data_IF_415921768182
#
_entry.id   IF_415921768182
#
_cell.length_a   1.000
_cell.length_b   1.000
_cell.length_c   1.000
_cell.angle_alpha   90.00
_cell.angle_beta   90.00
_cell.angle_gamma   90.00
#
_symmetry.space_group_name_H-M   'P 1'
#
loop_
_entity.id
_entity.type
_entity.pdbx_description
1 polymer ?
#
# COMPACT_ATOMS: atom_id res chain seq x y z
N UNK A 1 -64.59 -49.05 0.10
CA UNK A 1 -63.98 -49.77 -1.25
C UNK A 1 -65.52 -49.58 -2.08
N UNK A 2 -65.15 -48.45 -2.34
CA UNK A 2 -66.21 -47.29 -3.60
C UNK A 2 -65.16 -46.94 -4.76
N UNK A 3 -64.98 -47.52 -5.84
CA UNK A 3 -64.80 -47.00 -7.02
C UNK A 3 -66.39 -46.82 -7.72
N UNK A 4 -65.64 -45.37 -8.61
CA UNK A 4 -66.62 -44.95 -10.30
C UNK A 4 -65.85 -43.88 -10.33
N UNK A 5 -65.78 -43.99 -11.96
CA UNK A 5 -65.73 -43.23 -13.21
C UNK A 5 -64.59 -42.72 -13.59
N UNK A 6 -64.37 -42.58 -14.81
CA UNK A 6 -63.65 -42.25 -15.82
C UNK A 6 -64.49 -41.19 -16.29
N UNK A 7 -64.10 -39.80 -17.46
CA UNK A 7 -63.41 -40.41 -18.39
C UNK A 7 -62.24 -39.48 -18.74
N UNK A 8 -61.48 -39.85 -19.90
CA UNK A 8 -60.60 -38.79 -20.84
C UNK A 8 -61.10 -37.85 -21.31
N UNK A 9 -60.23 -36.28 -21.87
CA UNK A 9 -60.00 -35.69 -23.10
C UNK A 9 -59.16 -34.34 -22.79
N UNK A 10 -57.96 -34.38 -23.30
CA UNK A 10 -57.60 -33.00 -23.62
C UNK A 10 -57.80 -32.06 -22.77
N UNK A 11 -56.71 -31.14 -22.93
CA UNK A 11 -56.61 -29.44 -22.87
C UNK A 11 -55.19 -29.10 -22.94
N UNK A 12 -54.63 -28.20 -23.81
CA UNK A 12 -53.37 -27.65 -23.72
C UNK A 12 -52.76 -26.86 -23.03
N UNK A 13 -51.20 -26.74 -22.59
CA UNK A 13 -51.23 -25.27 -21.91
C UNK A 13 -51.09 -24.14 -22.38
N UNK A 14 -51.37 -23.49 -21.45
CA UNK A 14 -51.45 -21.91 -21.73
C UNK A 14 -50.26 -21.25 -20.67
N UNK A 15 -48.99 -21.05 -21.04
CA UNK A 15 -47.81 -19.67 -20.25
C UNK A 15 -48.62 -18.51 -20.43
N UNK A 16 -48.69 -18.07 -19.79
CA UNK A 16 -48.80 -16.93 -19.17
C UNK A 16 -47.62 -15.71 -19.58
N UNK A 17 -47.26 -15.13 -19.83
CA UNK A 17 -45.72 -14.28 -20.24
C UNK A 17 -45.54 -13.19 -18.69
N UNK A 18 -44.50 -13.31 -18.25
CA UNK A 18 -43.79 -12.52 -17.47
C UNK A 18 -43.51 -11.53 -17.99
N UNK A 19 -43.91 -10.21 -17.42
CA UNK A 19 -42.68 -9.12 -18.48
C UNK A 19 -41.80 -8.62 -17.79
N UNK A 20 -40.59 -9.29 -18.44
CA UNK A 20 -39.51 -8.63 -18.04
C UNK A 20 -39.33 -6.64 -18.64
N UNK A 21 -39.38 -6.15 -17.68
CA UNK A 21 -39.06 -4.87 -17.30
C UNK A 21 -38.11 -3.91 -16.75
N UNK A 22 -36.87 -3.46 -17.07
CA UNK A 22 -36.51 -3.01 -15.79
C UNK A 22 -35.49 -3.49 -14.92
N UNK A 23 -34.69 -4.98 -15.54
CA UNK A 23 -33.13 -4.86 -15.01
C UNK A 23 -32.01 -4.55 -16.30
N UNK A 24 -32.45 -4.22 -17.33
CA UNK A 24 -31.70 -3.79 -18.81
C UNK A 24 -31.18 -2.20 -18.51
N UNK A 25 -31.82 -1.38 -17.43
CA UNK A 25 -31.29 -0.26 -17.21
C UNK A 25 -30.19 0.17 -16.17
N UNK A 26 -30.56 -0.65 -15.24
CA UNK A 26 -29.15 -0.17 -13.78
C UNK A 26 -27.86 -1.36 -14.84
N UNK A 27 -28.01 -2.35 -15.16
CA UNK A 27 -26.81 -2.58 -16.07
C UNK A 27 -26.41 -1.98 -16.85
N UNK A 28 -26.78 -1.24 -17.82
CA UNK A 28 -26.38 -0.29 -18.56
C UNK A 28 -25.65 0.91 -18.29
N UNK A 29 -26.28 1.21 -16.82
CA UNK A 29 -25.40 2.36 -15.86
C UNK A 29 -24.04 1.82 -15.85
N UNK A 30 -24.13 0.72 -14.62
CA UNK A 30 -22.66 -0.07 -14.47
C UNK A 30 -22.06 -0.37 -15.49
N UNK A 31 -22.47 0.33 -16.85
CA UNK A 31 -21.25 -0.10 -18.03
C UNK A 31 -20.82 1.18 -18.54
N UNK A 32 -21.23 1.79 -18.49
CA UNK A 32 -20.53 3.48 -18.71
C UNK A 32 -19.94 3.88 -17.71
N UNK A 33 -19.43 3.27 -16.62
CA UNK A 33 -18.11 3.43 -15.40
C UNK A 33 -16.97 2.79 -15.59
N UNK A 34 -16.70 2.08 -16.99
CA UNK A 34 -15.56 1.47 -17.52
C UNK A 34 -14.41 2.13 -17.53
N UNK A 35 -13.85 2.78 -17.94
CA UNK A 35 -13.01 3.56 -17.85
C UNK A 35 -12.76 5.11 -17.90
N UNK A 36 -12.52 5.49 -16.73
CA UNK A 36 -11.69 6.88 -16.93
C UNK A 36 -11.06 7.61 -17.49
N UNK A 37 -11.16 8.24 -18.42
CA UNK A 37 -10.00 8.93 -19.10
C UNK A 37 -9.63 10.40 -18.45
N UNK A 38 -8.57 11.20 -18.34
CA UNK A 38 -8.32 11.85 -17.79
C UNK A 38 -6.30 12.59 -18.13
N UNK A 39 -6.64 13.78 -18.58
CA UNK A 39 -5.14 14.60 -19.14
C UNK A 39 -4.46 14.95 -17.74
N UNK A 40 -3.29 14.31 -17.26
CA UNK A 40 -2.51 15.33 -16.48
C UNK A 40 -1.32 15.48 -17.28
N UNK A 41 -0.55 16.53 -16.88
CA UNK A 41 1.19 16.59 -17.30
C UNK A 41 0.70 16.27 -18.93
N UNK A 42 0.70 16.58 -19.82
CA UNK A 42 0.66 16.14 -21.05
C UNK A 42 0.28 14.65 -21.50
N UNK A 43 0.07 13.89 -20.66
CA UNK A 43 -0.15 12.38 -20.60
C UNK A 43 -1.99 12.14 -20.85
N UNK A 44 -2.28 11.42 -21.55
CA UNK A 44 -3.95 10.54 -21.15
C UNK A 44 -3.54 9.40 -19.64
N UNK A 45 -4.53 9.61 -19.09
CA UNK A 45 -4.04 8.21 -18.13
C UNK A 45 -5.51 6.95 -18.49
N UNK A 46 -5.91 6.15 -18.15
CA UNK A 46 -6.64 5.54 -18.12
C UNK A 46 -6.66 4.48 -16.91
N UNK A 47 -7.86 4.93 -16.06
CA UNK A 47 -7.79 3.83 -14.79
C UNK A 47 -9.31 3.13 -15.05
N UNK A 48 -9.02 2.36 -15.20
CA UNK A 48 -10.15 1.04 -15.96
C UNK A 48 -11.15 0.55 -14.29
N UNK A 49 -12.04 0.61 -14.31
CA UNK A 49 -12.73 -0.02 -13.66
C UNK A 49 -12.28 -1.60 -13.01
N UNK A 50 -11.69 -2.26 -14.20
CA UNK A 50 -10.85 -3.62 -13.96
C UNK A 50 -9.80 -3.76 -13.50
N UNK A 51 -8.86 -2.43 -13.65
CA UNK A 51 -7.33 -2.13 -13.22
C UNK A 51 -7.63 -2.04 -11.30
N UNK A 52 -8.42 -1.31 -11.06
CA UNK A 52 -9.01 -1.18 -9.81
C UNK A 52 -9.64 -2.25 -8.76
N UNK A 53 -10.16 -3.24 -9.91
CA UNK A 53 -10.47 -4.35 -9.23
C UNK A 53 -9.52 -5.68 -9.34
N UNK A 54 -8.62 -5.85 -10.18
CA UNK A 54 -7.36 -6.52 -10.57
C UNK A 54 -6.36 -5.95 -8.73
N UNK A 55 -5.83 -4.90 -8.72
CA UNK A 55 -5.28 -4.12 -7.55
C UNK A 55 -6.29 -4.60 -6.58
N UNK A 56 -6.96 -3.93 -6.00
CA UNK A 56 -8.13 -4.45 -4.97
C UNK A 56 -8.49 -6.28 -4.61
N UNK A 57 -7.85 -7.04 -5.72
CA UNK A 57 -8.49 -8.53 -5.65
C UNK A 57 -7.37 -9.32 -4.59
N UNK A 58 -6.30 -8.11 -4.39
CA UNK A 58 -5.56 -8.43 -3.47
C UNK A 58 -6.20 -8.25 -2.03
N UNK A 59 -6.69 -7.59 -1.97
CA UNK A 59 -8.01 -7.32 -0.81
C UNK A 59 -7.17 -6.10 0.34
N UNK A 60 -6.92 -5.25 -0.27
CA UNK A 60 -6.84 -3.79 0.54
C UNK A 60 -8.30 -3.75 0.72
N UNK A 61 -8.62 -3.59 2.44
CA UNK A 61 -9.32 -3.56 2.81
C UNK A 61 -9.79 -2.27 3.78
N UNK A 62 -10.73 -1.70 4.41
CA UNK A 62 -10.79 -0.69 5.25
C UNK A 62 -10.11 -1.00 7.48
N UNK A 63 -10.49 -3.03 6.92
CA UNK A 63 -10.71 -3.58 8.14
C UNK A 63 -10.48 -4.78 8.02
N UNK A 64 -10.14 -5.95 8.91
CA UNK A 64 -10.30 -7.27 8.62
C UNK A 64 -10.72 -8.19 10.00
N UNK A 65 -10.02 -7.24 10.77
CA UNK A 65 -9.74 -7.88 12.12
C UNK A 65 -10.54 -7.38 13.38
N UNK A 66 -11.20 -8.06 14.60
CA UNK A 66 -11.99 -7.35 15.52
C UNK A 66 -10.89 -6.41 16.35
N UNK A 67 -11.22 -5.62 17.09
CA UNK A 67 -10.30 -4.96 17.72
C UNK A 67 -9.54 -5.87 19.49
N UNK A 68 -8.04 -5.55 19.83
CA UNK A 68 -7.77 -6.31 20.92
C UNK A 68 -8.16 -5.87 22.31
N UNK A 69 -9.00 -4.54 22.46
CA UNK A 69 -9.76 -3.63 23.65
C UNK A 69 -8.86 -2.80 23.86
N UNK A 70 -7.42 -3.16 23.94
CA UNK A 70 -6.49 -2.00 24.60
C UNK A 70 -5.95 -0.87 22.93
N UNK A 71 -6.05 0.20 23.66
CA UNK A 71 -6.10 1.31 22.45
C UNK A 71 -5.19 2.85 22.86
N UNK A 72 -4.50 3.40 21.80
CA UNK A 72 -3.51 4.09 22.43
C UNK A 72 -2.19 3.51 22.43
N UNK A 73 -1.31 4.33 22.63
CA UNK A 73 0.30 4.01 23.03
C UNK A 73 0.21 3.04 24.72
N UNK A 74 0.36 1.56 24.90
CA UNK A 74 0.28 0.70 25.19
C UNK A 74 1.95 0.18 26.12
N UNK A 75 2.78 0.90 25.73
CA UNK A 75 3.85 0.72 26.29
C UNK A 75 5.14 1.70 25.45
N UNK A 76 5.84 2.30 26.31
CA UNK A 76 6.99 2.77 25.99
C UNK A 76 7.92 3.08 27.02
N UNK A 77 9.12 2.47 26.50
CA UNK A 77 10.67 2.68 27.33
C UNK A 77 11.39 3.81 26.49
N UNK A 78 10.87 5.71 27.21
CA UNK A 78 12.27 6.29 26.31
C UNK A 78 13.61 6.37 26.56
N UNK A 79 13.92 5.33 26.90
CA UNK A 79 15.67 5.24 27.38
C UNK A 79 16.10 4.65 25.87
N UNK A 80 15.01 3.62 25.55
CA UNK A 80 14.92 2.98 24.52
C UNK A 80 14.76 2.75 23.15
N UNK A 81 13.24 3.41 22.86
CA UNK A 81 13.11 4.26 22.20
C UNK A 81 13.36 5.39 21.30
N UNK A 82 13.14 5.18 19.75
CA UNK A 82 13.48 6.59 18.98
C UNK A 82 12.85 7.27 19.52
N UNK A 83 13.44 8.67 20.19
CA UNK A 83 12.52 9.89 19.79
C UNK A 83 11.92 10.54 18.48
N UNK A 84 10.99 11.54 18.60
CA UNK A 84 10.32 11.77 17.30
C UNK A 84 8.78 11.82 17.20
N UNK A 85 8.12 11.82 16.40
CA UNK A 85 6.69 12.17 16.25
C UNK A 85 6.35 11.21 14.89
N UNK A 86 4.89 10.67 15.27
CA UNK A 86 4.16 9.62 14.56
C UNK A 86 3.25 10.26 13.75
N UNK A 87 3.70 10.69 12.08
CA UNK A 87 2.84 10.24 10.93
C UNK A 87 1.80 8.98 10.45
N UNK A 88 0.64 9.00 10.82
CA UNK A 88 -0.21 7.84 9.98
C UNK A 88 -0.89 8.20 9.42
N UNK A 89 -1.10 7.18 8.42
CA UNK A 89 -2.71 7.37 7.84
C UNK A 89 -3.24 5.56 8.20
N UNK A 90 -4.42 5.44 7.94
CA UNK A 90 -4.97 4.61 8.40
C UNK A 90 -6.74 4.34 7.47
N UNK A 91 -7.34 3.00 7.33
CA UNK A 91 -8.53 2.35 6.96
C UNK A 91 -9.74 3.51 6.94
N UNK A 92 -9.54 4.34 8.44
CA UNK A 92 -10.60 5.06 9.18
C UNK A 92 -11.18 6.16 8.15
N UNK A 93 -10.17 6.88 7.40
CA UNK A 93 -11.06 7.84 6.54
C UNK A 93 -9.64 8.65 5.63
N UNK A 94 -9.93 9.73 5.07
CA UNK A 94 -9.06 10.47 4.29
C UNK A 94 -8.42 11.18 5.34
N UNK A 95 -8.00 10.88 5.75
CA UNK A 95 -7.16 11.76 7.13
C UNK A 95 -5.47 11.19 7.61
N UNK A 96 -5.07 11.83 7.62
CA UNK A 96 -3.62 12.03 8.09
C UNK A 96 -3.49 12.83 9.34
N UNK A 97 -2.40 11.94 10.61
CA UNK A 97 -2.85 12.42 12.04
C UNK A 97 -1.23 12.15 12.28
N UNK A 98 -0.91 13.21 12.72
CA UNK A 98 0.45 13.22 13.65
C UNK A 98 0.48 13.39 15.12
N UNK A 99 0.98 12.54 15.81
CA UNK A 99 1.07 12.35 17.37
C UNK A 99 2.36 12.20 17.63
N UNK A 100 2.07 13.01 19.09
CA UNK A 100 3.86 12.55 20.14
C UNK A 100 4.20 11.20 20.40
N UNK A 101 4.79 10.69 21.07
CA UNK A 101 5.36 9.25 21.53
C UNK A 101 4.15 9.01 22.63
N UNK A 102 3.60 9.60 23.40
CA UNK A 102 2.29 9.24 24.15
C UNK A 102 0.64 9.16 23.85
N UNK A 103 1.12 8.97 22.53
CA UNK A 103 -0.38 9.18 21.77
C UNK A 103 -1.29 10.41 21.29
N UNK A 104 -0.45 11.47 21.95
CA UNK A 104 -1.35 12.71 21.72
C UNK A 104 -1.14 13.53 20.56
N UNK A 105 -2.57 13.43 19.94
CA UNK A 105 -2.60 13.90 18.66
C UNK A 105 -2.19 15.21 18.59
N UNK A 106 -1.41 15.74 17.83
CA UNK A 106 -0.59 17.43 17.15
C UNK A 106 -1.38 17.86 16.53
N UNK A 107 -1.78 17.01 15.30
CA UNK A 107 -2.16 18.26 13.92
C UNK A 107 -2.90 17.08 13.81
N UNK A 108 -3.61 16.95 12.06
CA UNK A 108 -4.75 16.64 11.32
C UNK A 108 -4.55 16.95 10.27
N UNK A 109 -4.40 16.50 8.74
CA UNK A 109 -4.72 16.50 7.52
C UNK A 109 -5.92 16.09 7.44
N UNK A 110 -6.92 16.63 6.33
CA UNK A 110 -8.37 15.73 5.92
C UNK A 110 -8.67 16.35 4.74
N UNK A 111 -9.38 15.74 3.38
CA UNK A 111 -9.90 16.32 2.35
C UNK A 111 -10.15 15.25 2.11
N UNK A 112 -11.63 15.58 1.34
CA UNK A 112 -12.50 14.60 0.51
C UNK A 112 -12.22 14.68 -0.65
N UNK A 113 -12.65 13.62 -1.39
CA UNK A 113 -12.28 13.16 -2.59
C UNK A 113 -12.29 13.91 -3.48
N UNK A 114 -13.87 14.53 -3.15
CA UNK A 114 -13.95 15.61 -4.58
C UNK A 114 -13.70 17.22 -4.41
N UNK A 115 -12.74 17.48 -3.28
CA UNK A 115 -11.94 18.48 -2.77
C UNK A 115 -10.69 18.40 -3.98
N UNK A 116 -9.88 17.36 -3.42
CA UNK A 116 -8.99 16.51 -4.52
C UNK A 116 -9.22 16.79 -6.01
N UNK A 117 -9.95 15.94 -6.01
CA UNK A 117 -10.00 15.18 -7.54
C UNK A 117 -11.83 15.77 -8.08
N UNK A 118 -11.84 17.36 -8.34
CA UNK A 118 -13.61 17.45 -8.82
C UNK A 118 -13.43 17.44 -9.93
N UNK A 119 -13.26 17.09 -11.13
CA UNK A 119 -13.08 16.54 -11.95
C UNK A 119 -12.91 15.50 -12.28
N UNK A 120 -12.53 14.29 -11.63
CA UNK A 120 -12.08 13.17 -11.65
C UNK A 120 -13.58 12.65 -11.61
N UNK A 121 -13.75 11.63 -13.22
CA UNK A 121 -15.13 10.95 -13.82
C UNK A 121 -16.10 10.28 -12.15
N UNK A 122 -15.41 9.27 -11.15
CA UNK A 122 -15.59 8.93 -10.21
C UNK A 122 -15.43 10.01 -8.84
N UNK A 123 -15.71 10.84 -8.86
CA UNK A 123 -15.72 12.01 -7.69
C UNK A 123 -17.28 11.84 -6.89
N UNK A 124 -18.03 11.37 -7.73
CA UNK A 124 -19.63 11.14 -7.12
C UNK A 124 -19.68 10.18 -6.26
N UNK A 125 -18.55 9.07 -6.05
CA UNK A 125 -18.74 7.46 -5.80
C UNK A 125 -19.83 7.65 -4.58
N UNK A 126 -20.32 6.67 -4.28
CA UNK A 126 -21.06 6.48 -2.74
C UNK A 126 -19.83 5.69 -2.13
N UNK A 127 -20.14 6.25 -0.59
CA UNK A 127 -18.97 5.55 0.32
C UNK A 127 -19.10 4.42 0.44
N UNK A 128 -17.85 3.62 -0.70
CA UNK A 128 -17.93 2.86 -0.40
C UNK A 128 -16.14 2.51 0.61
N UNK A 129 -16.94 2.36 1.85
CA UNK A 129 -15.67 2.47 3.42
C UNK A 129 -15.19 1.57 3.38
N UNK A 130 -14.05 1.47 2.00
CA UNK A 130 -13.14 0.58 1.45
C UNK A 130 -11.82 1.23 1.23
N UNK A 131 -12.47 2.34 0.50
CA UNK A 131 -11.75 3.17 -0.43
C UNK A 131 -11.30 4.38 -0.61
N UNK A 132 -12.02 4.88 1.15
CA UNK A 132 -12.04 6.35 0.78
C UNK A 132 -11.29 6.78 2.22
N UNK A 133 -9.61 6.47 2.05
CA UNK A 133 -8.46 6.51 2.80
C UNK A 133 -7.36 6.85 2.17
N UNK A 134 -6.06 7.27 2.90
CA UNK A 134 -4.82 7.87 2.39
C UNK A 134 -4.23 6.31 2.60
N UNK A 135 -3.14 6.19 1.38
CA UNK A 135 -2.40 5.24 1.64
C UNK A 135 -1.23 5.50 2.40
N UNK A 136 -0.52 6.31 2.00
CA UNK A 136 0.59 6.84 2.61
C UNK A 136 0.83 8.26 2.57
N UNK A 137 1.46 9.09 3.52
CA UNK A 137 1.80 10.09 3.52
C UNK A 137 3.37 10.41 3.87
N UNK A 138 3.86 11.90 3.32
CA UNK A 138 5.24 12.01 3.67
C UNK A 138 5.14 13.48 4.43
N UNK A 139 5.75 13.77 5.57
CA UNK A 139 5.19 15.78 5.73
C UNK A 139 6.64 16.18 5.66
N UNK A 140 6.87 17.45 5.03
CA UNK A 140 7.67 18.39 4.85
C UNK A 140 7.86 19.08 5.73
N UNK A 141 8.97 19.84 6.06
CA UNK A 141 9.66 20.58 7.01
C UNK A 141 8.38 21.69 7.16
N UNK A 142 7.92 22.19 6.01
CA UNK A 142 7.24 23.25 6.29
C UNK A 142 5.50 22.96 6.74
N UNK A 143 5.09 22.01 7.43
CA UNK A 143 3.79 21.11 7.17
C UNK A 143 3.23 20.54 6.06
N UNK A 144 3.42 21.10 4.60
CA UNK A 144 3.00 20.28 4.12
C UNK A 144 2.68 18.62 3.99
N UNK A 145 2.17 17.98 3.50
CA UNK A 145 1.31 16.75 3.17
C UNK A 145 1.43 16.36 1.99
N UNK A 146 2.92 15.59 1.39
CA UNK A 146 2.35 14.89 0.19
C UNK A 146 1.72 13.50 0.52
N UNK A 147 0.64 13.07 -0.50
CA UNK A 147 0.16 12.05 -0.18
C UNK A 147 -0.30 11.04 -0.94
N UNK A 148 -0.43 9.67 -0.87
CA UNK A 148 -1.48 8.44 -2.11
C UNK A 148 -2.49 8.48 -1.80
N UNK A 149 -3.25 8.68 -2.32
CA UNK A 149 -4.89 7.91 -2.57
C UNK A 149 -4.65 7.16 -3.23
N UNK A 150 -4.48 5.90 -2.69
CA UNK A 150 -4.58 4.52 -3.72
C UNK A 150 -5.45 4.50 -4.98
N UNK A 151 -5.18 4.49 -5.81
CA UNK A 151 -5.43 4.15 -7.42
C UNK A 151 -5.94 5.26 -8.05
N UNK A 152 -5.90 6.58 -7.25
CA UNK A 152 -6.48 7.78 -7.97
C UNK A 152 -5.66 8.95 -8.00
N UNK A 153 -4.27 9.42 -7.20
CA UNK A 153 -3.90 9.66 -7.72
C UNK A 153 -2.72 10.41 -6.42
N UNK A 154 -1.70 11.07 -6.52
CA UNK A 154 -1.05 11.79 -5.81
C UNK A 154 -1.34 13.11 -5.28
N UNK A 155 -1.16 13.67 -4.57
CA UNK A 155 -1.35 15.23 -3.66
C UNK A 155 -0.81 15.84 -2.89
N UNK A 156 -0.93 17.23 -2.49
CA UNK A 156 0.10 17.80 -1.81
C UNK A 156 -1.05 18.98 -0.97
N UNK A 157 -0.92 18.76 0.36
CA UNK A 157 -2.13 19.81 1.03
C UNK A 157 -0.85 20.68 1.86
N UNK A 158 -0.91 21.98 1.85
CA UNK A 158 -0.26 22.38 2.82
C UNK A 158 -1.14 21.98 4.39
N UNK A 159 -0.49 22.69 5.58
CA UNK A 159 -0.42 22.54 6.96
C UNK A 159 -1.93 22.55 7.42
N UNK A 160 -2.51 23.58 6.50
CA UNK A 160 -4.55 23.72 6.79
C UNK A 160 -5.06 22.78 6.38
N UNK A 161 -4.86 22.01 5.62
CA UNK A 161 -5.23 20.75 4.80
C UNK A 161 -5.82 21.44 3.24
N UNK A 162 -5.26 22.58 2.48
CA UNK A 162 -5.48 22.92 1.51
C UNK A 162 -4.92 22.45 0.27
N UNK A 163 -5.73 22.02 -0.90
CA UNK A 163 -5.06 21.29 -2.45
C UNK A 163 -4.21 22.91 -2.60
N UNK A 164 -2.46 22.11 -2.61
CA UNK A 164 -1.80 22.71 -3.46
C UNK A 164 -1.67 22.69 -4.57
N UNK A 165 -1.60 21.17 -4.89
CA UNK A 165 -1.46 20.64 -6.54
C UNK A 165 -2.35 19.01 -5.76
N UNK A 166 -2.78 18.43 -7.16
CA UNK A 166 -3.33 17.24 -7.28
C UNK A 166 -2.98 16.78 -9.20
N UNK A 167 -2.28 15.49 -8.74
CA UNK A 167 -2.34 14.54 -10.49
C UNK A 167 -3.26 13.33 -10.00
N UNK A 168 -4.48 13.20 -10.64
CA UNK A 168 -4.97 12.04 -10.57
C UNK A 168 -3.90 11.04 -11.90
N UNK A 169 -3.54 10.03 -11.12
CA UNK A 169 -2.75 8.81 -11.66
C UNK A 169 -3.50 7.57 -10.80
N UNK A 170 -3.38 6.23 -11.58
CA UNK A 170 -2.61 5.35 -10.38
C UNK A 170 -2.17 4.51 -9.92
N UNK A 171 -1.66 5.47 -9.37
CA UNK A 171 -0.52 5.60 -7.53
C UNK A 171 -0.78 4.99 -6.87
N UNK A 172 0.55 3.93 -6.38
CA UNK A 172 -0.50 2.91 -5.28
C UNK A 172 1.07 2.36 -4.06
N UNK A 173 0.76 2.19 -3.72
CA UNK A 173 1.15 1.59 -1.99
C UNK A 173 2.28 2.49 -1.46
N UNK A 174 3.07 3.35 -1.80
CA UNK A 174 4.53 3.61 -1.12
C UNK A 174 4.82 5.02 -2.21
N UNK A 175 5.01 5.96 -1.35
CA UNK A 175 5.61 7.46 -1.86
C UNK A 175 7.13 7.88 -0.69
N UNK A 176 7.98 8.14 -1.30
CA UNK A 176 9.48 8.75 -0.94
C UNK A 176 9.55 9.85 -1.62
N UNK A 177 9.96 10.87 -0.50
CA UNK A 177 10.79 11.91 -0.79
C UNK A 177 12.48 11.97 -0.71
N UNK A 178 12.70 12.70 -1.92
CA UNK A 178 14.68 11.84 -1.87
C UNK A 178 14.96 13.40 -1.49
N UNK A 179 16.26 12.79 -0.95
CA UNK A 179 17.16 13.59 -0.70
C UNK A 179 17.72 15.10 -1.97
N UNK A 180 16.91 14.89 -2.66
CA UNK A 180 17.15 15.95 -4.02
C UNK A 180 15.49 16.26 -3.84
N UNK A 181 14.80 16.37 -3.05
CA UNK A 181 13.17 16.70 -3.06
C UNK A 181 12.57 16.61 -4.41
N UNK A 182 12.99 15.51 -5.28
CA UNK A 182 12.32 14.48 -5.91
C UNK A 182 11.12 13.31 -5.38
N UNK A 183 9.81 13.31 -5.74
CA UNK A 183 9.11 12.38 -5.14
C UNK A 183 9.27 10.91 -6.09
N UNK A 184 9.72 9.83 -5.58
CA UNK A 184 9.65 8.84 -6.17
C UNK A 184 8.38 7.86 -5.54
N UNK A 185 7.44 7.41 -6.28
CA UNK A 185 6.36 6.44 -6.52
C UNK A 185 6.04 5.48 -7.33
N UNK A 186 4.86 4.54 -6.95
CA UNK A 186 4.39 3.37 -7.68
C UNK A 186 3.35 3.75 -8.59
N UNK A 187 3.40 3.74 -9.79
CA UNK A 187 1.98 3.59 -10.76
C UNK A 187 1.62 2.29 -11.36
N UNK A 188 0.10 2.26 -11.21
CA UNK A 188 -0.17 0.62 -11.65
C UNK A 188 -0.87 0.97 -13.52
N UNK A 189 -0.56 0.47 -14.69
CA UNK A 189 -1.44 -0.05 -15.20
C UNK A 189 -1.91 -1.25 -16.27
N UNK A 190 -3.19 -1.04 -16.81
CA UNK A 190 -3.19 -2.45 -17.59
C UNK A 190 -2.84 -2.50 -19.26
N UNK A 191 -2.02 -3.08 -19.30
CA UNK A 191 -1.23 -3.10 -20.76
C UNK A 191 -1.32 -4.96 -21.37
N UNK A 192 -0.99 -5.25 -22.15
CA UNK A 192 -0.08 -6.45 -22.46
C UNK A 192 0.96 -6.66 -22.42
N UNK A 193 1.64 -7.05 -21.53
CA UNK A 193 2.89 -7.17 -21.12
C UNK A 193 3.44 -8.69 -21.36
N UNK A 194 4.22 -8.20 -22.48
CA UNK A 194 5.47 -9.60 -23.41
C UNK A 194 5.55 -10.68 -22.32
N UNK A 195 5.46 -11.35 -22.59
CA UNK A 195 5.85 -12.64 -21.77
C UNK A 195 4.88 -13.47 -21.20
N UNK A 196 3.95 -12.36 -20.66
CA UNK A 196 3.05 -12.51 -19.40
C UNK A 196 1.81 -12.91 -20.27
N UNK A 197 0.61 -14.01 -20.19
CA UNK A 197 -0.29 -14.25 -21.19
C UNK A 197 -0.95 -12.98 -22.18
N UNK A 198 -1.19 -13.21 -23.10
CA UNK A 198 -1.82 -12.16 -24.43
C UNK A 198 -2.66 -11.55 -23.80
N UNK A 199 -3.14 -11.61 -22.53
CA UNK A 199 -4.25 -10.80 -22.30
C UNK A 199 -3.69 -9.53 -21.79
N UNK A 200 -4.66 -8.40 -21.54
CA UNK A 200 -4.05 -7.36 -20.12
C UNK A 200 -4.02 -7.58 -19.19
N UNK A 201 -2.73 -6.90 -18.75
CA UNK A 201 -2.11 -7.31 -16.98
C UNK A 201 -1.56 -5.98 -16.23
N UNK A 202 -2.04 -6.16 -15.40
CA UNK A 202 -1.12 -4.75 -14.36
C UNK A 202 -0.06 -4.85 -14.77
N UNK A 203 0.83 -3.93 -15.43
CA UNK A 203 1.99 -3.46 -15.30
C UNK A 203 2.42 -2.41 -13.99
N UNK A 204 3.47 -2.53 -13.38
CA UNK A 204 3.92 -1.88 -12.53
C UNK A 204 4.73 -0.64 -13.27
N UNK A 205 4.96 0.34 -12.61
CA UNK A 205 6.04 1.11 -12.75
C UNK A 205 6.80 2.47 -11.64
N UNK A 206 7.97 2.49 -11.81
CA UNK A 206 8.53 3.64 -10.76
C UNK A 206 8.50 4.70 -11.47
N UNK A 207 8.01 5.60 -10.64
CA UNK A 207 8.29 6.98 -11.68
C UNK A 207 8.41 7.90 -10.56
N UNK A 208 9.38 8.74 -10.60
CA UNK A 208 9.44 10.12 -10.56
C UNK A 208 9.31 11.23 -10.83
N UNK A 209 8.69 12.31 -10.04
CA UNK A 209 8.44 13.12 -9.81
C UNK A 209 9.34 14.44 -9.59
N UNK A 210 9.25 15.96 -10.19
CA UNK A 210 9.36 16.95 -9.56
C UNK A 210 8.84 17.28 -8.21
N UNK A 211 8.91 18.62 -7.29
CA UNK A 211 7.75 18.81 -6.32
C UNK A 211 6.85 19.53 -6.57
N UNK A 212 6.79 20.01 -7.84
CA UNK A 212 5.48 20.31 -8.22
C UNK A 212 4.60 19.30 -8.81
N UNK A 213 5.31 18.12 -9.05
CA UNK A 213 4.10 17.03 -9.53
C UNK A 213 4.52 16.61 -10.92
N UNK A 214 5.43 17.26 -11.23
CA UNK A 214 5.92 17.15 -12.98
C UNK A 214 6.17 15.85 -13.41
N UNK A 215 6.11 14.66 -14.40
CA UNK A 215 7.06 13.68 -14.11
C UNK A 215 8.46 13.68 -15.00
N UNK A 216 9.06 13.28 -14.27
CA UNK A 216 10.80 13.66 -14.71
C UNK A 216 11.51 12.54 -15.49
N UNK A 217 10.58 11.02 -14.76
CA UNK A 217 10.93 9.66 -15.55
C UNK A 217 9.98 8.57 -15.22
N UNK A 218 10.02 7.70 -15.66
CA UNK A 218 9.44 6.58 -15.56
C UNK A 218 10.10 5.23 -15.81
N UNK A 219 9.68 4.62 -15.32
CA UNK A 219 10.14 3.06 -15.84
C UNK A 219 9.49 1.99 -15.46
N UNK A 220 8.98 0.94 -16.48
CA UNK A 220 8.12 -0.03 -16.12
C UNK A 220 8.78 -1.29 -15.77
N UNK A 221 8.22 -1.96 -14.44
CA UNK A 221 9.00 -3.05 -13.79
C UNK A 221 9.23 -4.36 -14.70
N UNK A 222 8.19 -4.73 -15.90
CA UNK A 222 8.88 -5.80 -16.52
C UNK A 222 10.12 -5.54 -17.54
N UNK A 223 9.95 -4.02 -17.70
CA UNK A 223 11.75 -3.75 -18.74
C UNK A 223 13.05 -3.90 -17.79
N UNK A 224 12.77 -3.52 -16.64
CA UNK A 224 13.50 -3.48 -15.38
C UNK A 224 14.16 -4.88 -15.37
N UNK A 225 13.55 -6.36 -15.48
CA UNK A 225 13.22 -7.60 -15.37
C UNK A 225 14.14 -8.17 -16.41
N UNK A 226 13.85 -7.61 -17.70
CA UNK A 226 15.27 -8.43 -18.82
C UNK A 226 15.90 -9.18 -18.69
N UNK A 227 16.97 -8.56 -17.96
CA UNK A 227 17.92 -8.57 -17.54
C UNK A 227 18.17 -9.93 -16.72
N UNK A 228 17.66 -9.58 -15.44
CA UNK A 228 16.81 -11.06 -14.56
C UNK A 228 16.52 -11.93 -15.39
N UNK A 229 15.96 -12.99 -14.74
CA UNK A 229 15.59 -14.77 -15.21
C UNK A 229 14.19 -14.18 -15.46
N UNK A 230 13.82 -13.68 -16.16
CA UNK A 230 12.60 -13.12 -16.20
C UNK A 230 11.39 -14.41 -16.41
N UNK A 231 12.17 -15.27 -17.40
CA UNK A 231 11.23 -16.53 -17.53
C UNK A 231 11.27 -17.46 -16.49
N UNK A 232 12.34 -17.53 -15.44
CA UNK A 232 12.01 -17.97 -14.55
C UNK A 232 11.22 -17.58 -13.57
N UNK A 233 11.30 -16.39 -13.21
CA UNK A 233 10.41 -15.29 -12.32
C UNK A 233 8.66 -15.79 -12.76
N UNK A 234 9.26 -15.83 -13.73
CA UNK A 234 7.06 -15.91 -14.46
C UNK A 234 6.71 -17.29 -14.65
N UNK A 235 7.84 -18.51 -14.10
CA UNK A 235 7.45 -19.60 -13.86
C UNK A 235 6.93 -19.59 -12.08
N UNK A 236 7.94 -19.08 -11.32
CA UNK A 236 7.02 -18.75 -10.12
C UNK A 236 5.81 -18.71 -9.81
N UNK A 237 5.61 -17.03 -10.67
CA UNK A 237 4.30 -16.53 -11.12
C UNK A 237 3.14 -17.30 -11.14
N UNK A 238 3.44 -18.11 -11.92
CA UNK A 238 2.36 -19.46 -12.32
C UNK A 238 2.29 -20.17 -11.52
N UNK A 239 3.68 -20.91 -10.41
CA UNK A 239 2.92 -21.56 -9.66
C UNK A 239 2.07 -20.86 -8.64
N UNK A 240 2.56 -19.30 -8.32
CA UNK A 240 1.82 -18.68 -6.98
C UNK A 240 0.35 -18.24 -7.45
N UNK A 241 0.07 -17.71 -8.41
CA UNK A 241 -1.42 -17.54 -9.17
C UNK A 241 -2.64 -18.77 -8.77
N UNK A 242 -1.81 -19.54 -8.98
CA UNK A 242 -2.34 -21.47 -8.90
C UNK A 242 -2.62 -21.94 -7.40
N UNK A 243 -1.49 -21.11 -6.53
CA UNK A 243 -2.03 -21.83 -5.27
C UNK A 243 -2.78 -21.03 -4.04
N UNK A 244 -3.88 -21.44 -3.75
CA UNK A 244 -4.92 -21.77 -3.34
C UNK A 244 -4.40 -21.24 -2.07
N UNK A 245 -3.38 -21.52 -1.40
CA UNK A 245 -3.24 -21.08 0.26
C UNK A 245 -2.56 -19.93 0.50
N UNK A 246 -2.66 -18.85 -0.39
CA UNK A 246 -2.39 -17.90 -0.50
C UNK A 246 -3.65 -16.56 -0.18
N UNK A 247 -4.63 -17.67 -0.31
CA UNK A 247 -6.20 -17.05 -1.05
C UNK A 247 -6.26 -16.47 -1.94
N UNK A 248 -5.09 -16.34 -3.38
CA UNK A 248 -5.32 -15.37 -4.52
C UNK A 248 -6.75 -16.12 -5.58
N UNK A 249 -7.37 -15.36 -6.10
CA UNK A 249 -8.61 -15.42 -6.68
C UNK A 249 -7.90 -15.79 -8.33
N UNK A 250 -8.81 -15.63 -8.99
CA UNK A 250 -8.70 -15.75 -10.54
C UNK A 250 -8.29 -14.23 -11.02
N UNK A 251 -8.81 -12.95 -10.66
CA UNK A 251 -8.44 -11.92 -11.16
C UNK A 251 -7.02 -11.41 -10.48
N UNK A 252 -6.55 -12.20 -9.26
CA UNK A 252 -4.61 -12.20 -9.14
C UNK A 252 -3.99 -12.54 -10.48
N UNK A 253 -4.34 -13.25 -11.03
CA UNK A 253 -3.37 -14.48 -12.22
C UNK A 253 -3.22 -12.73 -13.14
N UNK A 254 -3.41 -11.87 -13.18
CA UNK A 254 -3.14 -10.46 -14.03
C UNK A 254 -2.68 -9.61 -13.40
N UNK A 255 -1.86 -9.79 -12.33
CA UNK A 255 -0.96 -9.32 -12.00
C UNK A 255 0.19 -9.79 -11.33
N UNK A 256 1.21 -9.40 -12.22
CA UNK A 256 2.44 -10.43 -12.43
C UNK A 256 3.02 -10.39 -11.12
N UNK A 257 3.42 -8.89 -10.95
CA UNK A 257 4.08 -8.41 -9.92
C UNK A 257 3.95 -7.80 -9.02
N UNK A 258 2.99 -7.17 -8.47
CA UNK A 258 2.18 -6.36 -7.36
C UNK A 258 3.61 -5.74 -6.72
N UNK A 259 4.12 -5.14 -6.97
CA UNK A 259 4.92 -4.49 -6.79
C UNK A 259 4.61 -3.37 -5.72
N UNK A 260 4.94 -3.61 -4.31
CA UNK A 260 4.10 -3.00 -3.10
C UNK A 260 5.00 -2.46 -2.50
N UNK A 261 6.72 -1.89 -2.80
CA UNK A 261 7.40 -0.93 -2.25
C UNK A 261 8.48 -0.74 -3.04
N UNK A 262 8.63 0.39 -2.88
CA UNK A 262 9.81 1.07 -3.25
C UNK A 262 11.07 1.96 -2.82
N UNK A 263 11.81 2.15 -2.90
CA UNK A 263 12.94 2.60 -1.84
C UNK A 263 14.06 3.03 -2.60
N UNK A 264 14.78 4.50 -3.29
CA UNK A 264 15.41 5.22 -3.95
C UNK A 264 16.77 5.09 -2.68
N UNK A 265 17.90 4.67 -3.25
CA UNK A 265 19.30 4.04 -2.28
C UNK A 265 19.62 5.94 -2.24
N UNK A 266 19.91 6.05 -0.98
CA UNK A 266 20.36 7.35 -0.59
C UNK A 266 21.73 7.32 -1.17
N UNK A 267 23.32 8.27 -1.17
CA UNK A 267 24.28 7.92 -1.15
C UNK A 267 24.64 7.12 -0.08
N UNK A 268 24.68 7.39 1.11
CA UNK A 268 24.96 6.55 2.44
C UNK A 268 24.85 4.56 1.95
N UNK A 269 23.63 4.84 1.79
CA UNK A 269 22.74 3.45 1.53
C UNK A 269 23.67 2.70 0.22
N UNK A 270 24.08 3.28 -0.40
CA UNK A 270 24.28 2.61 -1.50
C UNK A 270 25.84 2.13 -1.53
N UNK A 271 26.68 3.09 -0.68
CA UNK A 271 28.19 3.14 0.21
C UNK A 271 27.92 2.14 0.53
N UNK A 272 27.19 1.59 1.74
CA UNK A 272 27.06 0.41 2.54
C UNK A 272 27.02 -1.03 2.05
N UNK A 273 26.32 -1.08 0.70
CA UNK A 273 25.93 -2.29 -0.25
C UNK A 273 27.22 -2.73 -0.81
N UNK A 274 27.80 -1.26 -1.60
CA UNK A 274 29.03 -1.02 -2.14
C UNK A 274 29.04 -1.58 -3.74
N UNK A 275 29.41 -1.84 -4.48
CA UNK A 275 29.36 -1.64 -6.08
C UNK A 275 29.05 -3.09 -6.43
N UNK A 276 27.92 -2.90 -7.41
CA UNK A 276 28.32 -2.54 -8.19
C UNK A 276 26.80 -1.23 -7.70
N UNK A 277 26.15 -1.40 -6.97
CA UNK A 277 25.05 -0.19 -6.22
C UNK A 277 25.52 1.06 -5.87
N UNK A 278 24.72 1.91 -6.97
CA UNK A 278 24.55 4.05 -6.85
C UNK A 278 23.40 4.44 -6.05
N UNK A 279 23.38 4.89 -5.65
CA UNK A 279 22.56 6.24 -5.27
C UNK A 279 21.74 6.56 -6.53
N UNK A 280 19.85 6.81 -5.77
CA UNK A 280 19.28 6.65 -6.85
C UNK A 280 18.44 5.24 -7.63
N UNK A 281 19.72 4.30 -7.05
CA UNK A 281 18.92 2.62 -7.34
C UNK A 281 17.94 2.64 -6.76
N UNK A 282 16.90 1.78 -7.25
CA UNK A 282 15.30 1.72 -6.93
C UNK A 282 15.38 -0.24 -5.83
N UNK A 283 15.15 -0.22 -4.61
CA UNK A 283 14.96 -0.95 -3.98
C UNK A 283 13.39 -1.26 -3.78
N UNK A 284 13.11 -2.15 -4.72
CA UNK A 284 11.88 -3.11 -4.95
C UNK A 284 11.54 -3.79 -3.85
N UNK A 285 10.10 -4.18 -3.69
CA UNK A 285 9.51 -5.70 -3.24
C UNK A 285 8.22 -5.85 -5.02
N UNK A 286 8.05 -7.32 -5.00
CA UNK A 286 7.82 -7.12 -5.88
C UNK A 286 6.69 -8.87 -4.97
N UNK A 287 5.66 -8.57 -4.53
CA UNK A 287 4.74 -9.15 -3.69
C UNK A 287 4.52 -11.12 -4.38
N UNK A 288 3.98 -11.03 -5.70
CA UNK A 288 3.41 -11.96 -6.22
C UNK A 288 4.49 -12.78 -7.11
N UNK A 289 6.11 -12.36 -6.74
CA UNK A 289 7.24 -13.11 -7.29
C UNK A 289 7.77 -13.61 -6.00
N UNK A 290 7.40 -13.56 -4.72
CA UNK A 290 7.97 -13.29 -3.92
C UNK A 290 10.13 -12.94 -3.62
N UNK A 291 10.22 -11.90 -3.88
CA UNK A 291 11.05 -11.43 -5.01
C UNK A 291 11.27 -9.72 -4.48
N UNK A 292 12.27 -9.83 -3.96
CA UNK A 292 13.29 -8.11 -3.93
C UNK A 292 13.84 -8.12 -4.94
N UNK A 293 14.30 -6.92 -5.43
CA UNK A 293 15.62 -6.07 -6.06
C UNK A 293 16.16 -5.10 -6.05
N UNK A 294 17.33 -4.58 -6.42
CA UNK A 294 17.95 -3.18 -6.69
C UNK A 294 17.83 -2.92 -8.34
N UNK A 295 17.28 -1.50 -8.92
CA UNK A 295 17.21 -1.83 -10.19
C UNK A 295 17.61 -0.18 -10.59
N UNK A 296 19.01 -0.55 -11.00
CA UNK A 296 19.51 0.82 -12.22
C UNK A 296 18.37 1.73 -12.53
N UNK A 297 18.00 2.70 -12.42
CA UNK A 297 17.02 3.82 -12.68
C UNK A 297 17.52 4.37 -13.76
N UNK A 298 19.12 4.42 -13.70
CA UNK A 298 19.14 4.90 -15.18
C UNK A 298 19.50 4.27 -16.63
N UNK A 299 20.07 3.14 -16.21
CA UNK A 299 19.58 1.92 -17.08
C UNK A 299 18.63 1.03 -17.26
N UNK A 300 17.25 0.71 -16.78
CA UNK A 300 16.13 0.20 -16.39
C UNK A 300 17.00 -1.04 -16.73
N UNK A 301 17.52 -1.46 -15.53
CA UNK A 301 17.74 -3.03 -15.58
C UNK A 301 18.10 -3.69 -13.90
N UNK A 302 18.00 -4.75 -13.49
CA UNK A 302 18.06 -5.02 -12.14
C UNK A 302 19.48 -5.38 -12.08
N UNK A 303 20.08 -5.12 -11.20
CA UNK A 303 21.54 -5.04 -10.58
C UNK A 303 21.57 -6.29 -9.65
N UNK A 304 20.23 -6.88 -9.35
CA UNK A 304 20.31 -7.42 -7.59
C UNK A 304 19.15 -7.95 -7.53
N UNK A 305 18.83 -9.18 -7.49
CA UNK A 305 17.62 -9.75 -7.01
C UNK A 305 17.62 -10.87 -6.42
N UNK A 306 16.99 -11.09 -5.31
CA UNK A 306 16.56 -11.90 -4.73
C UNK A 306 15.37 -12.94 -4.56
N UNK A 307 14.74 -14.23 -4.90
CA UNK A 307 13.44 -14.94 -4.67
C UNK A 307 13.87 -15.54 -3.08
N UNK A 308 12.52 -14.88 -2.47
CA UNK A 308 12.77 -16.09 -1.33
C UNK A 308 13.79 -16.27 -0.02
N UNK A 309 13.87 -16.15 0.99
CA UNK A 309 12.99 -17.52 1.79
C UNK A 309 11.42 -17.06 2.22
N UNK A 310 10.92 -15.68 1.81
CA UNK A 310 10.14 -14.80 2.40
C UNK A 310 9.06 -15.02 1.18
N UNK A 311 7.61 -14.87 2.06
CA UNK A 311 6.71 -14.83 1.00
C UNK A 311 5.93 -13.15 1.05
N UNK A 312 5.07 -13.05 0.10
CA UNK A 312 4.43 -11.69 -0.25
C UNK A 312 4.76 -10.44 0.60
N UNK A 313 6.11 -10.51 0.42
CA UNK A 313 6.62 -9.47 1.72
C UNK A 313 6.71 -8.28 1.16
N UNK A 314 6.44 -7.28 2.47
CA UNK A 314 6.59 -5.11 2.14
C UNK A 314 7.76 -4.88 2.74
N UNK A 315 7.76 -3.65 2.55
CA UNK A 315 8.88 -2.61 2.76
C UNK A 315 10.52 -3.16 3.11
N UNK A 316 11.25 -3.46 2.17
CA UNK A 316 12.55 -3.98 2.22
C UNK A 316 13.14 -2.71 2.09
N UNK A 317 14.20 -2.51 3.55
CA UNK A 317 14.92 -1.19 3.72
C UNK A 317 16.21 -1.80 4.22
N UNK A 318 16.98 -1.01 4.31
CA UNK A 318 19.02 -1.01 4.40
C UNK A 318 18.77 -1.01 5.97
N UNK A 319 19.71 -2.03 6.85
CA UNK A 319 19.99 -1.57 7.96
C UNK A 319 21.78 -0.99 7.79
N UNK A 320 22.23 -0.15 8.84
CA UNK A 320 23.62 0.26 9.31
C UNK A 320 24.44 -0.68 8.17
N UNK A 321 24.74 -1.97 8.67
CA UNK A 321 25.69 -2.91 8.63
C UNK A 321 25.13 -3.47 6.94
N UNK A 322 24.56 -2.71 5.72
CA UNK A 322 24.07 -3.13 4.70
C UNK A 322 23.34 -4.11 4.37
N UNK A 323 22.66 -4.78 5.32
CA UNK A 323 21.75 -5.86 5.76
C UNK A 323 20.38 -5.55 5.20
N UNK A 324 19.29 -6.08 4.56
CA UNK A 324 17.93 -5.90 4.28
C UNK A 324 17.06 -6.67 5.43
N UNK A 325 16.29 -5.46 6.02
CA UNK A 325 15.35 -5.72 6.25
C UNK A 325 13.98 -5.87 5.85
N UNK A 326 12.67 -6.19 6.21
CA UNK A 326 11.83 -6.61 5.68
C UNK A 326 10.60 -7.20 6.42
N UNK A 327 9.37 -7.03 5.72
CA UNK A 327 7.99 -7.59 6.35
C UNK A 327 7.84 -8.58 5.67
N UNK A 328 8.02 -9.80 6.35
CA UNK A 328 7.49 -11.05 5.69
C UNK A 328 5.60 -11.64 6.08
N UNK A 329 5.13 -11.33 4.99
CA UNK A 329 3.69 -11.48 5.42
C UNK A 329 3.67 -13.38 5.58
N UNK A 330 4.33 -14.32 5.23
CA UNK A 330 3.81 -15.68 5.04
C UNK A 330 5.19 -16.51 5.77
N UNK A 331 5.24 -16.02 6.66
CA UNK A 331 6.00 -16.94 7.62
C UNK A 331 5.90 -18.54 7.74
N UNK A 332 4.46 -18.14 7.93
CA UNK A 332 3.86 -19.50 7.78
C UNK A 332 1.90 -19.34 7.26
N UNK A 333 1.12 -19.68 7.13
CA UNK A 333 -0.59 -19.29 6.81
C UNK A 333 -1.20 -18.54 8.02
N UNK A 334 -0.54 -18.70 8.98
CA UNK A 334 -1.44 -17.79 10.40
C UNK A 334 -0.04 -16.94 10.95
N UNK A 335 0.94 -16.87 10.23
CA UNK A 335 2.17 -16.17 11.08
C UNK A 335 3.01 -14.94 9.52
N UNK A 336 3.19 -13.88 10.36
CA UNK A 336 4.33 -12.78 9.80
C UNK A 336 5.45 -12.88 10.37
N UNK A 337 6.18 -12.33 10.30
CA UNK A 337 7.54 -11.70 10.67
C UNK A 337 8.10 -10.71 9.79
N UNK A 338 9.10 -10.11 11.30
CA UNK A 338 10.21 -9.40 10.52
C UNK A 338 11.68 -10.41 10.08
N UNK A 339 12.08 -9.93 8.96
CA UNK A 339 12.99 -10.67 8.63
C UNK A 339 14.14 -9.72 7.98
N UNK A 340 15.52 -10.08 8.55
CA UNK A 340 16.58 -9.34 7.95
C UNK A 340 17.62 -10.20 7.90
N UNK A 341 18.12 -9.85 6.13
CA UNK A 341 18.97 -11.04 5.32
C UNK A 341 19.72 -10.33 4.93
N UNK A 342 21.04 -11.22 4.68
CA UNK A 342 22.43 -10.82 4.23
C UNK A 342 22.14 -10.93 2.66
N UNK A 343 22.16 -9.57 1.89
CA UNK A 343 22.45 -9.60 0.19
C UNK A 343 23.61 -10.22 -0.32
N UNK A 344 24.45 -10.71 0.26
CA UNK A 344 25.86 -10.79 -0.20
C UNK A 344 25.66 -12.31 0.16
N UNK A 345 25.53 -12.97 1.31
CA UNK A 345 25.30 -14.28 1.03
C UNK A 345 24.14 -15.28 1.31
N UNK A 346 23.00 -14.28 0.78
CA UNK A 346 21.42 -14.68 0.63
C UNK A 346 20.49 -15.40 2.16
N UNK A 347 21.70 -15.30 2.96
CA UNK A 347 20.63 -16.12 4.32
C UNK A 347 19.79 -14.57 4.91
N UNK A 348 19.48 -15.69 5.65
CA UNK A 348 17.98 -15.05 6.50
C UNK A 348 19.38 -15.22 7.67
N UNK A 349 19.67 -14.27 8.63
CA UNK A 349 20.30 -13.43 9.56
C UNK A 349 19.79 -13.76 11.02
N UNK A 350 18.26 -12.56 10.51
CA UNK A 350 17.52 -12.36 11.87
C UNK A 350 16.55 -12.52 11.69
N UNK A 351 14.99 -13.24 12.67
CA UNK A 351 13.58 -12.58 12.45
C UNK A 351 13.02 -12.73 13.57
N UNK A 352 12.24 -11.68 13.33
CA UNK A 352 10.85 -11.21 14.59
C UNK A 352 9.89 -12.00 14.26
N UNK A 353 9.11 -12.52 14.97
CA UNK A 353 7.48 -13.12 14.59
C UNK A 353 6.61 -13.07 15.89
N UNK A 354 6.51 -11.85 16.55
CA UNK A 354 5.65 -11.75 18.36
C UNK A 354 6.36 -12.98 18.75
N UNK A 355 5.27 -12.75 20.02
CA UNK A 355 4.96 -14.13 20.77
C UNK A 355 3.60 -15.11 20.56
N UNK A 356 3.92 -16.13 21.61
CA UNK A 356 2.67 -17.08 21.10
C UNK A 356 1.69 -16.57 21.35
N UNK A 357 1.52 -15.47 22.51
CA UNK A 357 0.32 -14.76 23.03
C UNK A 357 -0.40 -13.24 22.34
N UNK A 358 1.26 -12.69 21.59
CA UNK A 358 0.98 -11.82 20.87
C UNK A 358 1.69 -11.99 19.07
N UNK A 359 1.11 -12.99 18.61
CA UNK A 359 1.91 -13.17 17.54
C UNK A 359 1.65 -12.04 16.57
N UNK A 360 2.78 -11.87 15.57
CA UNK A 360 3.13 -11.16 14.42
C UNK A 360 1.99 -11.34 13.67
N UNK A 361 0.62 -11.07 12.89
CA UNK A 361 0.52 -10.99 11.83
C UNK A 361 -0.14 -9.91 10.74
N UNK A 362 0.12 -10.21 9.31
CA UNK A 362 -0.58 -9.21 8.74
C UNK A 362 -0.59 -10.17 7.70
N UNK A 363 -1.77 -10.82 7.34
CA UNK A 363 -1.98 -11.50 5.95
C UNK A 363 -1.18 -10.91 4.42
N UNK A 364 -1.07 -9.31 4.69
CA UNK A 364 -0.92 -8.38 3.41
C UNK A 364 -0.50 -6.89 4.36
N UNK A 365 0.03 -6.73 3.11
CA UNK A 365 0.69 -5.34 3.59
C UNK A 365 1.46 -5.17 5.38
N UNK A 366 2.00 -4.52 5.90
CA UNK A 366 2.77 -4.10 6.67
C UNK A 366 3.77 -3.87 6.15
N UNK A 367 5.24 -2.71 7.30
CA UNK A 367 6.08 -2.28 6.88
C UNK A 367 6.89 -2.18 8.05
N UNK A 368 8.15 -1.63 7.22
CA UNK A 368 9.21 -1.55 8.52
C UNK A 368 9.70 -0.39 8.05
N UNK A 369 10.45 0.51 8.82
CA UNK A 369 11.35 1.59 8.97
C UNK A 369 12.47 1.38 9.89
N UNK A 370 13.28 1.68 9.42
CA UNK A 370 15.08 1.65 10.61
C UNK A 370 15.05 3.79 10.97
N UNK A 371 15.12 2.86 12.30
CA UNK A 371 15.20 4.39 13.07
C UNK A 371 16.77 4.49 13.36
N UNK A 372 16.95 5.90 13.73
CA UNK A 372 17.97 6.72 13.62
C UNK A 372 18.97 5.95 14.48
N UNK A 373 18.56 5.44 15.82
CA UNK A 373 18.90 4.10 16.79
C UNK A 373 19.51 3.17 16.38
N UNK A 374 19.06 3.01 15.39
CA UNK A 374 18.90 1.59 14.33
C UNK A 374 17.95 0.73 14.82
N UNK A 375 16.96 1.03 15.76
CA UNK A 375 15.90 0.62 16.24
C UNK A 375 14.89 -0.15 14.80
N UNK A 376 14.07 -1.12 14.56
CA UNK A 376 13.04 -0.77 13.52
C UNK A 376 11.55 -1.09 14.24
N UNK A 377 10.96 0.16 13.38
CA UNK A 377 9.22 0.74 13.37
C UNK A 377 8.77 -0.64 12.67
N UNK A 378 7.74 -1.08 13.41
CA UNK A 378 7.14 -2.40 12.34
C UNK A 378 5.25 -2.01 12.37
N UNK A 379 4.92 -1.79 11.17
CA UNK A 379 3.77 -1.98 10.96
C UNK A 379 2.84 -3.10 10.88
N UNK A 380 1.86 -4.25 11.90
CA UNK A 380 0.70 -4.66 11.44
C UNK A 380 -0.32 -4.48 11.40
N UNK A 381 -0.27 -4.09 9.98
CA UNK A 381 -1.61 -3.72 9.26
C UNK A 381 -3.15 -3.68 9.57
N UNK A 382 -3.39 -5.90 9.81
CA UNK A 382 -4.56 -6.34 9.77
C UNK A 382 -4.99 -5.91 11.65
N UNK A 383 -3.67 -6.00 12.22
CA UNK A 383 -4.08 -5.66 13.90
C UNK A 383 -4.02 -4.07 14.17
N UNK A 384 -4.19 -3.32 13.68
CA UNK A 384 -3.71 -2.01 13.71
C UNK A 384 -2.94 -1.62 14.81
N UNK A 385 -1.52 -2.39 14.48
CA UNK A 385 -0.86 -2.46 15.75
C UNK A 385 0.69 -1.63 14.80
N UNK A 386 1.37 -0.75 15.40
CA UNK A 386 2.71 -0.66 15.21
C UNK A 386 3.90 -0.83 16.56
N UNK A 387 4.99 -1.87 16.53
CA UNK A 387 5.87 -2.14 17.43
C UNK A 387 7.16 -1.40 16.94
N UNK A 388 7.92 -0.80 18.06
CA UNK A 388 9.42 -0.49 17.95
C UNK A 388 10.32 -1.64 18.42
N UNK A 389 10.99 -1.94 17.82
CA UNK A 389 12.08 -3.71 17.92
C UNK A 389 13.43 -2.57 18.27
N UNK A 390 13.84 -3.28 19.07
CA UNK A 390 15.63 -3.34 19.36
C UNK A 390 15.96 -4.29 18.13
N UNK A 391 17.49 -4.03 18.10
CA UNK A 391 18.01 -5.13 17.18
C UNK A 391 17.74 -6.98 18.02
N UNK A 392 17.77 -6.47 19.13
CA UNK A 392 17.97 -7.92 19.62
C UNK A 392 15.73 -8.48 19.84
N UNK A 393 15.24 -7.96 18.90
CA UNK A 393 14.30 -8.07 18.96
C UNK A 393 13.10 -8.02 20.15
N UNK A 394 13.78 -6.88 21.33
CA UNK A 394 12.97 -5.79 22.28
C UNK A 394 11.73 -5.28 21.66
N UNK A 395 10.70 -5.48 22.28
CA UNK A 395 9.73 -4.53 22.29
C UNK A 395 9.86 -2.99 23.05
N UNK A 396 10.05 -2.07 22.42
CA UNK A 396 10.31 -1.11 23.14
C UNK A 396 9.52 0.35 23.13
N UNK A 397 8.40 -0.07 22.10
CA UNK A 397 7.15 0.85 22.16
C UNK A 397 6.25 0.10 21.57
N UNK A 398 4.92 0.35 22.03
CA UNK A 398 3.58 -0.28 21.11
C UNK A 398 2.53 0.67 20.95
N UNK A 399 2.19 0.87 19.81
CA UNK A 399 0.21 1.53 19.66
C UNK A 399 -0.18 0.60 19.43
N UNK A 400 -1.57 0.45 19.49
CA UNK A 400 -2.32 0.01 19.34
C UNK A 400 -3.54 1.10 18.37
N UNK A 401 -4.37 0.94 17.07
CA UNK A 401 -5.31 1.83 16.62
C UNK A 401 -6.08 2.12 17.23
N UNK A 402 -6.91 2.91 17.70
CA UNK A 402 -8.13 3.20 18.60
C UNK A 402 -9.14 3.34 17.39
N UNK A 403 -8.89 3.17 16.33
CA UNK A 403 -9.93 3.96 14.84
C UNK A 403 -10.58 2.39 14.67
N UNK A 404 -12.12 2.40 14.27
CA UNK A 404 -13.20 1.32 14.00
C UNK A 404 -13.36 1.90 13.46
N UNK A 405 -13.83 0.40 12.42
CA UNK A 405 -14.86 0.71 11.12
C UNK A 405 -15.69 -0.62 11.12
N UNK A 406 -16.88 -0.74 10.42
CA UNK A 406 -17.65 -1.74 10.63
C UNK A 406 -19.29 -1.18 11.10
N UNK A 407 -20.15 -2.05 10.80
CA UNK A 407 -21.19 -1.54 11.27
C UNK A 407 -21.17 -2.02 13.37
N UNK A 408 -21.51 -1.41 13.54
CA UNK A 408 -21.13 -1.18 15.19
C UNK A 408 -19.75 -1.17 15.66
N UNK A 409 -19.06 -0.95 14.83
CA UNK A 409 -17.56 -0.62 15.21
C UNK A 409 -16.39 -1.83 15.31
N UNK A 410 -17.24 -2.48 14.98
CA UNK A 410 -16.24 -4.00 16.00
C UNK A 410 -15.05 -4.39 15.36
N UNK A 411 -14.33 -3.66 14.20
CA UNK A 411 -13.77 -4.00 13.47
C UNK A 411 -12.25 -2.99 13.51
N UNK A 412 -10.57 -3.31 13.99
CA UNK A 412 -10.04 -2.17 13.85
C UNK A 412 -9.18 -1.92 12.02
N UNK A 413 -9.41 -0.53 12.16
CA UNK A 413 -8.78 0.08 10.71
C UNK A 413 -7.45 -0.20 10.73
N UNK A 414 -7.32 -0.58 9.51
CA UNK A 414 -5.86 -1.04 9.10
C UNK A 414 -4.98 -0.12 8.77
N UNK A 415 -4.23 -0.45 9.56
CA UNK A 415 -2.77 0.49 9.72
C UNK A 415 -1.93 0.82 8.22
N UNK A 416 -2.28 1.33 7.28
CA UNK A 416 -1.04 1.07 6.19
C UNK A 416 -0.08 1.62 6.43
N UNK A 417 -0.25 2.93 7.41
CA UNK A 417 1.02 3.91 7.36
C UNK A 417 1.51 4.13 8.76
N UNK A 418 1.90 4.02 9.61
CA UNK A 418 2.89 4.71 10.39
C UNK A 418 4.32 5.19 10.30
N UNK A 419 4.61 6.14 10.45
CA UNK A 419 6.53 6.67 9.53
C UNK A 419 6.73 7.74 11.27
N UNK A 420 7.74 7.21 11.73
CA UNK A 420 8.07 8.14 12.89
C UNK A 420 9.13 8.82 12.14
N UNK A 421 8.43 10.25 12.52
CA UNK A 421 9.45 11.34 11.93
C UNK A 421 10.23 12.36 12.81
N UNK A 422 11.28 13.00 12.20
CA UNK A 422 12.42 13.76 12.91
C UNK A 422 11.36 14.85 13.46
N UNK A 423 11.51 15.39 15.10
CA UNK A 423 10.84 16.36 15.70
C UNK A 423 10.75 17.95 14.77
N UNK A 424 12.20 17.84 14.31
CA UNK A 424 12.68 19.37 13.73
C UNK A 424 11.61 19.35 12.46
N UNK A 425 10.82 18.59 12.07
CA UNK A 425 9.85 18.60 10.93
C UNK A 425 8.77 19.49 11.45
N UNK A 426 8.62 19.83 12.75
CA UNK A 426 7.28 20.34 13.25
C UNK A 426 7.44 21.60 13.80
N UNK A 427 8.90 22.25 13.44
CA UNK A 427 8.69 23.53 13.46
C UNK A 427 7.51 24.72 13.63
N UNK A 428 6.85 24.10 12.53
CA UNK A 428 5.68 25.21 12.01
C UNK A 428 4.09 24.75 13.24
N UNK A 429 5.05 23.72 14.11
CA UNK A 429 3.40 23.63 15.04
C UNK A 429 3.43 24.35 16.28
N UNK A 430 4.85 25.04 16.68
CA UNK A 430 4.80 25.96 17.67
C UNK A 430 4.72 28.15 16.99
N UNK A 431 4.71 27.44 15.62
CA UNK A 431 4.17 29.60 15.24
C UNK A 431 2.42 29.93 15.68
N UNK A 432 1.85 28.61 15.73
CA UNK A 432 0.43 29.01 16.14
C UNK A 432 -0.17 30.30 17.89
N UNK A 433 1.06 29.88 18.37
CA UNK A 433 0.97 30.56 20.09
C UNK A 433 1.38 31.93 19.91
N UNK A 434 1.98 32.10 19.09
CA UNK A 434 2.46 33.73 18.81
C UNK A 434 1.31 34.64 18.02
N UNK A 435 0.18 34.31 17.30
CA UNK A 435 -0.28 34.97 16.54
C UNK A 435 -1.53 35.74 17.14
N UNK A 436 -2.24 36.07 18.27
CA UNK A 436 -3.52 36.53 18.88
C UNK A 436 -2.87 37.21 20.14
N UNK A 437 -1.69 38.15 20.16
CA UNK A 437 -1.94 39.40 21.23
C UNK A 437 -1.01 40.11 20.47
N UNK A 438 -2.06 41.15 19.87
CA UNK A 438 -1.50 42.12 19.39
C UNK A 438 -2.31 42.59 17.99
N UNK A 439 -3.61 43.09 17.71
CA UNK A 439 -4.04 44.48 17.43
C UNK A 439 -5.65 44.99 17.95
#
# INVERSE_FOLDING_TARGET
MRSLLSPVLLLLGLLVPILFGDLGAQASAEAEESTARFSASGREFQVEAELIEQLSAIGYLAASRQSRGSRGVVFHDPGKAAPGLNLLTSGHGPVAVLMGMEGKVLHEWRAEFSEIFPDHPRKNRGMEAHRDFWRDAVLFPNGDLLVIWELFGIFRLDRDSRVLWAVPEPAHHEVQLTETGDIAHLQAERKVIPGIENKPSVEDFIVLRDESGVELQRLAISDALRNANWLQLRKSFWKRAHDRSYGLDERSVHDPFHTNSLWLLTAAEATRLGPPFRAGDALISMAMLDTVAVVDMEKGVTRWSQQGPFGMQHSPRLLADGSIVLFNNFLSPKRSGVMTLDPRTRLVVRQYSGTSAEPLYSRRSGRVQVLENGNILVIETDGGRALELTQDGEVVWEFRSPYLVGEGDEKVAHLYSLKRVDESLTAWLSREAKGDQGK
#
